data_IF_869665538730
#
_entry.id   IF_869665538730
#
_cell.length_a   1.000
_cell.length_b   1.000
_cell.length_c   1.000
_cell.angle_alpha   90.00
_cell.angle_beta   90.00
_cell.angle_gamma   90.00
#
_symmetry.space_group_name_H-M   'P 1'
#
loop_
_entity.id
_entity.type
_entity.pdbx_description
1 polymer ?
#
# COMPACT_ATOMS: atom_id res chain seq x y z
N UNK A 1 -1.04 7.92 -15.77
CA UNK A 1 -1.47 6.27 -15.09
C UNK A 1 -1.28 6.08 -14.05
N UNK A 2 -0.68 6.07 -13.02
CA UNK A 2 -0.70 5.85 -11.42
C UNK A 2 -1.35 7.20 -11.10
N UNK A 3 -2.16 7.43 -10.22
CA UNK A 3 -3.00 8.26 -9.54
C UNK A 3 -3.41 7.85 -8.13
N UNK A 4 -2.46 8.68 -6.92
CA UNK A 4 -3.13 8.24 -5.63
C UNK A 4 -4.84 8.21 -5.51
N UNK A 5 -5.25 9.25 -5.62
CA UNK A 5 -6.82 9.64 -5.49
C UNK A 5 -7.70 8.59 -6.50
N UNK A 6 -6.91 7.92 -7.95
CA UNK A 6 -8.18 6.93 -7.82
C UNK A 6 -7.64 5.53 -7.14
N UNK A 7 -6.66 5.03 -7.19
CA UNK A 7 -6.13 4.09 -5.81
C UNK A 7 -6.72 4.08 -4.73
N UNK A 8 -6.94 4.97 -3.75
CA UNK A 8 -7.36 5.22 -2.82
C UNK A 8 -9.40 4.89 -2.68
N UNK A 9 -9.71 6.04 -3.97
CA UNK A 9 -10.88 5.21 -4.67
C UNK A 9 -11.46 3.94 -4.27
N UNK A 10 -10.93 3.26 -5.29
CA UNK A 10 -10.99 1.93 -5.22
C UNK A 10 -10.31 0.99 -3.61
N UNK A 11 -9.63 1.40 -3.43
CA UNK A 11 -9.58 0.67 -2.25
C UNK A 11 -10.71 0.97 -1.11
N UNK A 12 -11.33 2.78 -1.10
CA UNK A 12 -12.23 2.77 0.19
C UNK A 12 -13.96 1.92 -0.55
N UNK A 13 -13.78 1.88 -2.03
CA UNK A 13 -14.83 0.76 -2.17
C UNK A 13 -15.04 -0.39 -2.32
N UNK A 14 -13.89 -1.06 -2.16
CA UNK A 14 -13.76 -2.55 -1.25
C UNK A 14 -13.85 -2.43 0.00
N UNK A 15 -13.31 -1.61 0.94
CA UNK A 15 -13.62 -1.33 1.96
C UNK A 15 -15.08 -1.51 2.50
N UNK A 16 -15.53 -0.24 1.70
CA UNK A 16 -17.38 -0.62 1.80
C UNK A 16 -18.21 -1.59 1.58
N UNK A 17 -17.84 -2.30 0.25
CA UNK A 17 -18.08 -3.59 0.50
C UNK A 17 -18.16 -4.90 1.50
N UNK A 18 -17.11 -4.66 2.09
CA UNK A 18 -16.44 -5.68 2.93
C UNK A 18 -17.34 -5.51 3.76
N UNK A 19 -17.41 -3.86 5.04
CA UNK A 19 -18.46 -3.44 5.34
C UNK A 19 -19.83 -3.86 5.42
N UNK A 20 -20.18 -3.39 4.39
CA UNK A 20 -21.92 -3.80 4.11
C UNK A 20 -22.15 -5.76 4.46
N UNK A 21 -20.61 -6.70 3.95
CA UNK A 21 -20.98 -8.15 4.13
C UNK A 21 -20.85 -8.47 5.70
N UNK A 22 -20.26 -8.18 6.30
CA UNK A 22 -20.16 -7.61 7.79
C UNK A 22 -21.58 -7.30 7.93
N UNK A 23 -21.91 -6.23 8.12
CA UNK A 23 -23.10 -6.02 8.42
C UNK A 23 -24.08 -6.94 7.68
N UNK A 24 -24.24 -7.47 6.88
CA UNK A 24 -25.26 -8.34 6.49
C UNK A 24 -25.26 -9.82 7.24
N UNK A 25 -24.24 -10.04 7.44
CA UNK A 25 -23.68 -11.45 8.16
C UNK A 25 -23.90 -10.98 9.91
N UNK A 26 -24.24 -9.69 9.93
CA UNK A 26 -24.34 -9.22 11.37
C UNK A 26 -22.89 -9.51 12.43
N UNK A 27 -21.97 -9.60 11.34
CA UNK A 27 -20.70 -9.45 12.52
C UNK A 27 -20.75 -8.89 13.81
N UNK A 28 -19.88 -9.15 15.03
CA UNK A 28 -19.72 -8.64 16.37
C UNK A 28 -18.11 -7.63 15.96
N UNK A 29 -17.55 -8.00 15.18
CA UNK A 29 -16.57 -7.79 14.75
C UNK A 29 -16.28 -7.07 13.72
N UNK A 30 -16.07 -5.76 13.21
CA UNK A 30 -16.19 -4.73 12.13
C UNK A 30 -14.90 -4.45 11.38
N UNK A 31 -14.87 -3.69 10.27
CA UNK A 31 -13.70 -3.87 9.18
C UNK A 31 -12.51 -3.19 10.34
N UNK A 32 -12.71 -2.42 11.46
CA UNK A 32 -11.90 -2.17 12.12
C UNK A 32 -11.12 -2.75 13.39
N UNK A 33 -11.77 -4.20 13.40
CA UNK A 33 -11.25 -5.43 14.41
C UNK A 33 -9.84 -6.23 13.34
N UNK A 34 -10.27 -5.94 12.32
CA UNK A 34 -9.19 -6.81 11.00
C UNK A 34 -7.79 -6.00 11.36
N UNK A 35 -7.01 -7.13 11.49
CA UNK A 35 -5.31 -6.86 11.50
C UNK A 35 -4.67 -6.58 9.93
N UNK A 36 -3.78 -6.28 9.57
CA UNK A 36 -3.14 -5.30 8.53
C UNK A 36 -2.82 -6.61 7.85
N UNK A 37 -3.13 -7.69 7.73
CA UNK A 37 -2.48 -8.65 7.17
C UNK A 37 -3.77 -8.99 5.81
N UNK A 38 -5.35 -9.61 7.13
CA UNK A 38 -6.71 -9.36 6.76
C UNK A 38 -7.17 -8.15 5.93
N UNK A 39 -6.43 -7.02 6.06
CA UNK A 39 -7.12 -5.64 5.27
C UNK A 39 -6.13 -5.79 4.17
N UNK A 40 -4.90 -6.68 4.04
CA UNK A 40 -4.63 -6.50 2.63
C UNK A 40 -5.51 -7.74 1.78
N UNK A 41 -5.72 -8.59 2.20
CA UNK A 41 -6.88 -9.59 1.52
C UNK A 41 -8.18 -8.34 1.29
N UNK A 42 -8.63 -7.52 1.59
CA UNK A 42 -9.60 -6.39 1.16
C UNK A 42 -9.18 -5.71 -0.13
N UNK A 43 -8.11 -5.09 0.38
CA UNK A 43 -7.58 -4.34 -0.42
C UNK A 43 -7.37 -4.48 -1.85
N UNK A 44 -6.80 -5.81 -1.80
CA UNK A 44 -6.00 -7.11 -2.87
C UNK A 44 -7.26 -7.30 -3.53
N UNK A 45 -8.67 -7.89 -3.44
CA UNK A 45 -10.00 -8.41 -4.06
C UNK A 45 -10.21 -6.88 -4.89
N UNK A 46 -10.11 -5.75 -3.89
CA UNK A 46 -10.69 -4.49 -4.29
C UNK A 46 -9.78 -4.52 -5.91
N UNK A 47 -8.46 -3.82 -5.71
CA UNK A 47 -7.72 -3.86 -6.76
C UNK A 47 -7.64 -4.77 -8.11
N UNK A 48 -7.95 -6.19 -7.70
CA UNK A 48 -7.99 -7.32 -8.49
C UNK A 48 -9.62 -6.94 -9.31
N UNK A 49 -10.37 -6.50 -8.67
CA UNK A 49 -11.43 -6.17 -9.71
C UNK A 49 -11.61 -4.69 -10.40
N UNK A 50 -11.02 -4.03 -10.45
CA UNK A 50 -10.27 -3.23 -11.72
C UNK A 50 -9.66 -3.45 -12.69
N UNK A 51 -9.03 -5.18 -13.06
CA UNK A 51 -8.32 -5.42 -13.61
C UNK A 51 -6.91 -5.25 -13.66
N UNK A 52 -6.12 -4.92 -12.41
CA UNK A 52 -5.27 -4.69 -12.63
C UNK A 52 -4.47 -6.63 -12.30
N UNK A 53 -3.22 -6.75 -12.22
CA UNK A 53 -2.18 -7.43 -11.37
C UNK A 53 -1.79 -7.38 -10.19
N UNK A 54 -2.00 -8.04 -9.53
CA UNK A 54 -1.51 -7.34 -8.15
C UNK A 54 -1.08 -8.39 -7.34
N UNK A 55 -0.06 -8.22 -7.01
CA UNK A 55 1.40 -9.06 -6.53
C UNK A 55 1.62 -8.41 -5.26
N UNK A 56 1.63 -9.19 -3.91
CA UNK A 56 2.10 -9.35 -2.34
C UNK A 56 3.42 -9.42 -2.31
N UNK A 57 3.95 -8.77 -1.32
CA UNK A 57 5.01 -9.52 -0.64
C UNK A 57 6.52 -9.34 -1.39
N UNK A 58 6.57 -8.62 -2.22
CA UNK A 58 7.06 -8.41 -3.53
C UNK A 58 8.53 -7.97 -2.79
N UNK A 59 9.90 -8.48 -3.56
CA UNK A 59 11.39 -8.14 -2.69
C UNK A 59 11.36 -7.14 -3.76
N UNK A 60 12.53 -5.98 -3.44
CA UNK A 60 12.70 -4.97 -4.00
C UNK A 60 13.56 -4.94 -4.92
N UNK A 61 12.98 -4.43 -6.58
CA UNK A 61 13.60 -5.12 -7.60
C UNK A 61 15.17 -4.69 -7.67
N UNK A 62 15.58 -3.97 -7.01
CA UNK A 62 17.03 -3.74 -7.28
C UNK A 62 17.93 -4.54 -5.88
N UNK A 63 16.96 -5.69 -5.27
CA UNK A 63 18.26 -6.72 -4.58
C UNK A 63 19.18 -7.57 -5.51
N UNK A 64 20.21 -7.86 -5.20
CA UNK A 64 20.96 -8.93 -6.13
C UNK A 64 19.86 -10.43 -5.64
N UNK A 65 20.26 -11.36 -6.69
CA UNK A 65 20.00 -12.81 -6.38
C UNK A 65 19.85 -12.96 -4.74
N UNK A 66 21.07 -13.43 -4.34
CA UNK A 66 21.60 -13.30 -2.84
C UNK A 66 20.54 -12.44 -1.39
N UNK A 67 20.60 -11.43 -1.96
CA UNK A 67 19.92 -10.66 -0.97
C UNK A 67 18.40 -10.96 -1.17
N UNK A 68 18.07 -11.25 -2.51
CA UNK A 68 15.94 -12.05 -2.49
C UNK A 68 15.97 -13.03 -2.15
N UNK A 69 16.91 -13.82 -1.31
CA UNK A 69 16.86 -15.17 -0.74
C UNK A 69 16.94 -15.23 0.39
N UNK A 70 17.23 -13.73 1.16
CA UNK A 70 17.45 -13.36 2.60
C UNK A 70 15.90 -13.46 2.86
N UNK A 71 15.51 -14.43 4.24
CA UNK A 71 13.70 -13.90 4.41
C UNK A 71 13.73 -12.45 5.29
N UNK A 72 14.96 -11.92 5.64
CA UNK A 72 14.86 -10.71 5.98
C UNK A 72 14.72 -9.42 5.17
N UNK A 73 14.90 -10.02 4.32
CA UNK A 73 15.14 -9.10 3.08
C UNK A 73 13.78 -8.23 2.45
N UNK A 74 14.21 -6.74 2.44
CA UNK A 74 12.94 -5.97 1.78
C UNK A 74 12.20 -6.31 0.87
N UNK A 75 10.91 -5.57 0.93
CA UNK A 75 9.82 -6.45 0.59
C UNK A 75 8.74 -5.16 0.70
N UNK A 76 8.13 -5.30 -0.45
CA UNK A 76 6.85 -3.98 -0.62
C UNK A 76 5.62 -4.96 -0.16
N UNK A 77 4.43 -4.35 -0.23
CA UNK A 77 3.29 -4.91 0.61
C UNK A 77 2.90 -5.45 -0.24
N UNK A 78 2.53 -4.42 -1.78
CA UNK A 78 1.55 -4.88 -2.68
C UNK A 78 2.42 -3.75 -3.91
N UNK A 79 2.13 -4.49 -5.34
CA UNK A 79 2.67 -4.45 -6.53
C UNK A 79 1.74 -4.31 -7.88
N UNK A 80 1.29 -3.19 -8.15
CA UNK A 80 0.43 -3.46 -9.19
C UNK A 80 0.68 -3.51 -10.47
N UNK A 81 0.28 -4.14 -11.53
CA UNK A 81 0.97 -4.37 -12.79
C UNK A 81 -0.30 -3.97 -13.73
N UNK A 82 -0.29 -3.16 -14.97
CA UNK A 82 -0.93 -2.87 -15.66
C UNK A 82 -1.91 -4.00 -16.33
N UNK A 83 -1.57 -5.14 -16.12
CA UNK A 83 -2.20 -6.29 -16.58
C UNK A 83 -1.79 -7.64 -15.63
N UNK A 84 -3.31 -8.23 -15.44
CA UNK A 84 -3.18 -9.23 -14.42
C UNK A 84 -2.00 -10.47 -14.87
N UNK A 85 -2.08 -11.36 -14.08
CA UNK A 85 -1.72 -12.71 -14.09
C UNK A 85 -0.08 -12.12 -14.88
N UNK A 86 0.71 -11.49 -15.27
CA UNK A 86 1.93 -11.27 -15.33
C UNK A 86 2.99 -11.07 -14.10
N UNK A 87 4.21 -11.87 -14.19
CA UNK A 87 5.50 -11.78 -13.37
C UNK A 87 6.01 -10.19 -13.18
N UNK A 88 6.60 -9.59 -12.37
CA UNK A 88 7.50 -8.64 -12.33
C UNK A 88 9.10 -8.88 -12.83
N UNK A 89 9.72 -8.15 -13.59
CA UNK A 89 10.68 -8.79 -14.18
C UNK A 89 11.63 -8.36 -13.22
N UNK A 90 12.57 -9.43 -13.20
CA UNK A 90 13.77 -9.39 -12.89
C UNK A 90 15.15 -8.71 -13.18
N UNK A 91 14.96 -7.58 -13.30
CA UNK A 91 16.07 -6.08 -14.21
C UNK A 91 17.73 -6.70 -13.49
N UNK A 92 18.21 -7.12 -12.94
CA UNK A 92 19.75 -7.82 -12.91
C UNK A 92 19.57 -9.51 -13.42
N UNK A 93 18.93 -10.26 -13.29
CA UNK A 93 19.07 -11.36 -14.62
C UNK A 93 18.65 -10.50 -15.62
N UNK A 94 17.67 -10.02 -16.44
CA UNK A 94 17.78 -9.52 -17.64
C UNK A 94 18.89 -8.69 -18.40
N UNK A 95 19.54 -7.93 -18.15
CA UNK A 95 20.88 -7.37 -18.31
C UNK A 95 21.69 -8.47 -18.07
N UNK A 96 21.87 -9.12 -17.17
CA UNK A 96 23.02 -10.51 -17.89
C UNK A 96 22.45 -11.26 -18.47
N UNK A 97 21.55 -11.48 -19.49
CA UNK A 97 21.17 -12.83 -20.04
C UNK A 97 21.24 -11.69 -21.08
N UNK A 98 20.93 -10.62 -21.17
CA UNK A 98 21.63 -9.40 -22.38
C UNK A 98 22.96 -9.79 -23.03
N UNK A 99 23.89 -9.60 -21.86
CA UNK A 99 24.65 -9.19 -21.91
C UNK A 99 25.36 -10.89 -22.78
N UNK A 100 25.09 -12.14 -22.25
CA UNK A 100 25.55 -13.18 -22.53
C UNK A 100 24.90 -13.77 -23.71
N UNK A 101 23.46 -12.78 -24.55
CA UNK A 101 23.38 -13.06 -25.76
C UNK A 101 23.52 -12.08 -26.54
N UNK A 102 24.39 -10.99 -26.46
CA UNK A 102 25.09 -10.04 -27.21
C UNK A 102 25.55 -10.23 -28.45
N UNK A 103 25.12 -10.41 -30.04
CA UNK A 103 25.60 -11.03 -30.96
C UNK A 103 25.16 -12.27 -31.34
N UNK A 104 24.19 -12.69 -30.69
CA UNK A 104 23.77 -14.09 -31.02
C UNK A 104 22.26 -13.82 -31.83
N UNK A 105 21.76 -14.69 -32.50
CA UNK A 105 20.62 -14.27 -33.24
C UNK A 105 19.58 -14.24 -32.47
N UNK A 106 19.11 -14.30 -31.20
CA UNK A 106 18.44 -14.63 -30.24
C UNK A 106 18.55 -13.18 -29.44
N UNK A 107 19.51 -12.39 -29.55
CA UNK A 107 19.75 -11.05 -29.07
C UNK A 107 18.58 -10.25 -29.01
N UNK A 108 17.78 -9.94 -29.79
CA UNK A 108 16.30 -9.08 -29.99
C UNK A 108 14.79 -9.91 -29.13
N UNK A 109 15.09 -10.76 -28.20
CA UNK A 109 14.04 -10.86 -27.89
C UNK A 109 13.43 -10.49 -26.72
N UNK A 110 11.96 -10.33 -26.63
CA UNK A 110 11.84 -8.83 -25.50
C UNK A 110 11.50 -9.61 -24.26
N UNK A 111 12.75 -9.27 -23.19
CA UNK A 111 12.55 -9.91 -21.86
C UNK A 111 11.39 -10.38 -21.41
N UNK A 112 10.84 -11.19 -20.78
CA UNK A 112 9.55 -12.29 -19.82
C UNK A 112 9.16 -11.21 -18.75
N UNK A 113 8.11 -10.77 -18.55
CA UNK A 113 7.71 -9.91 -17.21
C UNK A 113 7.46 -8.75 -17.25
N UNK A 114 6.69 -7.51 -16.77
CA UNK A 114 6.25 -6.71 -16.63
C UNK A 114 7.66 -5.54 -16.34
N UNK A 115 8.40 -4.67 -16.88
CA UNK A 115 9.01 -3.96 -15.85
C UNK A 115 8.54 -3.17 -14.50
N UNK A 116 9.72 -3.67 -13.85
CA UNK A 116 9.28 -2.76 -12.55
C UNK A 116 8.95 -1.55 -12.68
N UNK A 117 9.73 -0.63 -13.22
CA UNK A 117 9.92 1.24 -13.84
C UNK A 117 7.45 1.25 -13.84
N UNK A 118 7.36 -0.05 -14.70
CA UNK A 118 6.20 -0.11 -15.17
C UNK A 118 4.74 -0.01 -14.44
N UNK A 119 5.11 -0.59 -12.67
CA UNK A 119 4.29 -1.01 -12.30
C UNK A 119 4.26 0.05 -10.47
N UNK A 120 3.50 0.24 -10.28
CA UNK A 120 2.56 0.61 -8.91
C UNK A 120 3.03 0.08 -7.69
N UNK A 121 4.17 0.47 -6.67
CA UNK A 121 4.56 -0.26 -5.47
C UNK A 121 3.84 0.68 -4.49
N UNK A 122 3.08 -0.60 -3.39
CA UNK A 122 2.45 0.53 -2.85
C UNK A 122 3.13 -0.30 -1.21
N UNK A 123 3.08 0.39 -0.11
CA UNK A 123 3.35 0.08 1.35
C UNK A 123 1.77 0.72 2.12
N UNK A 124 1.03 -0.50 2.68
CA UNK A 124 -0.14 -0.27 3.41
C UNK A 124 0.25 -0.03 5.05
N UNK A 125 -0.17 0.73 5.38
CA UNK A 125 -0.53 1.11 6.91
C UNK A 125 -1.93 1.28 7.61
N UNK A 126 -2.50 0.08 8.62
CA UNK A 126 -3.55 0.34 9.28
C UNK A 126 -3.01 1.37 10.69
N UNK A 127 -4.38 2.35 10.61
CA UNK A 127 -4.12 2.82 12.01
C UNK A 127 -5.54 3.14 12.56
N UNK A 128 -5.96 2.51 13.92
CA UNK A 128 -6.84 3.54 14.47
C UNK A 128 -6.77 3.90 15.54
N UNK A 129 -7.98 5.10 15.57
CA UNK A 129 -8.37 5.59 16.96
C UNK A 129 -8.95 4.64 18.73
N UNK A 130 -9.61 3.30 17.94
CA UNK A 130 -9.74 2.95 19.21
C UNK A 130 -9.69 1.31 18.37
N UNK A 131 -9.03 0.60 18.86
CA UNK A 131 -8.05 -0.96 18.53
C UNK A 131 -8.74 -1.94 19.66
N UNK A 132 -8.31 -3.03 19.30
CA UNK A 132 -8.35 -4.06 20.15
C UNK A 132 -7.08 -4.62 20.83
N UNK A 133 -7.18 -4.52 22.11
CA UNK A 133 -6.15 -5.13 23.10
C UNK A 133 -6.22 -5.93 23.69
N UNK A 134 -5.79 -7.39 23.43
CA UNK A 134 -6.24 -8.53 24.54
C UNK A 134 -7.70 -8.90 24.35
N UNK A 135 -8.20 -8.32 23.01
CA UNK A 135 -9.73 -8.53 22.79
C UNK A 135 -10.87 -7.62 23.53
N UNK A 136 -9.93 -6.78 24.02
CA UNK A 136 -11.22 -5.78 24.33
C UNK A 136 -10.74 -4.37 24.05
N UNK A 137 -11.69 -3.74 22.95
CA UNK A 137 -11.74 -2.16 22.55
C UNK A 137 -11.05 -1.10 23.66
N UNK A 138 -10.08 -0.87 23.35
CA UNK A 138 -9.60 0.66 24.13
C UNK A 138 -9.26 1.60 23.21
N UNK A 139 -9.11 2.75 23.59
CA UNK A 139 -8.22 3.89 22.89
C UNK A 139 -6.98 3.63 22.39
N UNK A 140 -6.37 3.73 21.51
CA UNK A 140 -4.84 3.34 20.94
C UNK A 140 -4.27 4.77 21.67
N UNK A 141 -3.22 4.51 22.51
CA UNK A 141 -2.10 4.85 22.72
C UNK A 141 -1.13 5.46 22.09
N UNK A 142 -0.80 5.08 21.30
CA UNK A 142 0.15 5.26 19.88
C UNK A 142 -0.46 6.11 18.98
N UNK A 143 -1.61 6.15 18.63
CA UNK A 143 -2.29 6.67 17.76
C UNK A 143 -1.40 7.83 17.28
N UNK A 144 -1.10 8.62 17.65
CA UNK A 144 -0.76 10.00 16.93
C UNK A 144 0.70 9.61 16.13
N UNK A 145 1.76 8.71 17.10
CA UNK A 145 2.70 8.51 16.53
C UNK A 145 2.58 7.05 15.67
N UNK A 146 2.26 6.52 15.72
CA UNK A 146 1.71 5.46 14.79
C UNK A 146 1.47 6.43 13.26
N UNK A 147 0.38 6.79 13.55
CA UNK A 147 -0.16 7.71 12.32
C UNK A 147 1.05 8.90 11.17
N UNK A 148 2.01 9.18 12.09
CA UNK A 148 2.79 10.48 11.68
C UNK A 148 4.38 9.67 11.02
N UNK A 149 4.19 8.49 12.07
CA UNK A 149 5.52 7.71 11.75
C UNK A 149 5.08 6.87 10.40
N UNK A 150 3.90 6.41 10.01
CA UNK A 150 3.84 5.64 8.58
C UNK A 150 3.89 6.34 7.20
N UNK A 151 3.79 7.32 7.58
CA UNK A 151 4.17 8.05 6.02
C UNK A 151 5.41 8.32 5.61
N UNK A 152 6.44 8.85 6.84
CA UNK A 152 7.70 8.78 6.83
C UNK A 152 8.44 7.56 6.38
N UNK A 153 7.92 6.63 7.09
CA UNK A 153 9.08 5.74 7.28
C UNK A 153 8.42 5.04 5.74
N UNK A 154 7.31 4.75 5.10
CA UNK A 154 7.23 3.98 4.06
C UNK A 154 7.44 4.73 2.91
N UNK A 155 7.47 6.44 2.79
CA UNK A 155 7.53 6.76 1.67
C UNK A 155 9.82 7.19 1.62
N UNK A 156 10.15 6.85 2.65
CA UNK A 156 11.66 6.43 2.84
C UNK A 156 11.96 5.44 2.16
N UNK A 157 11.63 4.21 2.97
CA UNK A 157 11.20 2.59 2.54
C UNK A 157 11.63 2.75 0.65
N UNK A 158 10.05 3.54 0.43
CA UNK A 158 10.07 3.08 -1.21
C UNK A 158 11.04 4.17 -1.99
N UNK A 159 11.15 5.18 -1.60
CA UNK A 159 12.11 5.92 -2.31
C UNK A 159 13.53 5.45 -2.21
N UNK A 160 14.51 4.74 -1.78
CA UNK A 160 15.38 3.87 -1.46
C UNK A 160 15.89 2.80 -2.70
N UNK A 161 15.10 2.64 -3.30
CA UNK A 161 14.84 2.22 -4.58
C UNK A 161 15.08 2.50 -5.51
N UNK A 162 16.20 2.29 -6.78
CA UNK A 162 16.24 3.20 -7.80
C UNK A 162 15.84 2.60 -8.91
N UNK A 163 15.14 1.70 -9.01
CA UNK A 163 14.19 0.84 -9.63
C UNK A 163 12.36 1.26 -9.42
N UNK A 164 12.15 1.14 -8.92
CA UNK A 164 10.71 1.62 -8.43
C UNK A 164 10.63 3.07 -9.11
N UNK A 165 9.84 3.31 -10.22
CA UNK A 165 9.66 4.70 -10.14
C UNK A 165 8.25 4.87 -10.18
N UNK A 166 7.39 4.47 -9.98
CA UNK A 166 5.87 4.71 -9.22
C UNK A 166 6.19 4.29 -7.87
N UNK A 167 5.75 4.90 -6.64
CA UNK A 167 5.28 4.26 -5.60
C UNK A 167 4.10 4.96 -4.59
N UNK A 168 3.41 4.65 -3.70
CA UNK A 168 2.52 5.20 -3.72
C UNK A 168 2.45 4.75 -1.89
N UNK A 169 2.25 5.18 -1.04
CA UNK A 169 1.52 4.79 1.00
C UNK A 169 0.26 4.83 0.98
N UNK A 170 -0.47 3.92 1.46
CA UNK A 170 -1.75 3.62 1.63
C UNK A 170 -2.12 4.17 3.35
N UNK A 171 -2.64 4.91 3.74
CA UNK A 171 -2.65 4.96 5.20
C UNK A 171 -4.19 4.79 5.30
N UNK A 172 -4.88 3.48 5.84
CA UNK A 172 -5.89 3.22 6.27
C UNK A 172 -6.07 3.89 7.59
N UNK A 173 -7.17 4.79 8.09
CA UNK A 173 -7.09 5.31 9.61
C UNK A 173 -9.10 4.93 9.60
N UNK A 174 -9.02 4.73 10.88
CA UNK A 174 -9.98 4.28 11.70
C UNK A 174 -10.55 5.43 12.83
N UNK A 175 -11.36 6.23 12.87
CA UNK A 175 -11.80 7.33 13.56
C UNK A 175 -13.41 7.49 13.98
N UNK A 176 -13.53 8.24 15.34
CA UNK A 176 -15.00 8.26 15.24
C UNK A 176 -15.78 9.65 14.76
N UNK A 177 -14.71 10.21 14.33
CA UNK A 177 -15.64 11.28 12.72
C UNK A 177 -15.32 11.39 11.82
N UNK A 178 -15.29 12.54 10.75
CA UNK A 178 -14.61 12.59 9.27
C UNK A 178 -13.69 13.83 9.49
N UNK A 179 -14.19 14.53 10.45
CA UNK A 179 -13.60 15.73 10.81
C UNK A 179 -12.23 15.30 11.61
N UNK A 180 -12.49 14.93 12.40
CA UNK A 180 -11.25 13.96 13.38
C UNK A 180 -10.18 13.18 12.22
N UNK A 181 -10.49 12.30 10.83
CA UNK A 181 -10.00 12.03 10.28
C UNK A 181 -9.09 13.14 9.63
N UNK A 182 -9.67 13.75 9.11
CA UNK A 182 -9.06 15.24 7.94
C UNK A 182 -8.20 16.12 8.78
N UNK A 183 -8.54 16.25 9.50
CA UNK A 183 -7.26 17.11 10.52
C UNK A 183 -6.61 15.89 10.68
N UNK A 184 -6.25 15.10 11.34
CA UNK A 184 -5.31 14.24 11.55
C UNK A 184 -4.34 13.59 10.28
N UNK A 185 -5.09 13.32 9.17
CA UNK A 185 -4.40 12.79 8.34
C UNK A 185 -3.30 14.08 7.49
N UNK A 186 -3.92 15.67 7.43
CA UNK A 186 -3.78 16.71 7.42
C UNK A 186 -2.04 16.90 8.01
N UNK A 187 -2.45 16.71 9.70
CA UNK A 187 -0.95 16.72 10.00
C UNK A 187 -0.01 16.17 9.99
N UNK A 188 -0.68 14.49 9.96
CA UNK A 188 0.28 13.02 9.57
C UNK A 188 0.98 13.46 8.29
N UNK A 189 0.56 14.34 7.05
CA UNK A 189 1.09 14.78 5.74
C UNK A 189 1.67 16.08 6.06
N UNK A 190 1.71 17.15 6.47
CA UNK A 190 2.62 17.99 7.03
C UNK A 190 3.67 17.73 7.73
N UNK A 191 3.31 17.28 9.02
CA UNK A 191 4.95 16.85 9.69
C UNK A 191 5.85 15.33 9.19
N UNK A 192 5.20 14.39 8.14
CA UNK A 192 6.19 14.18 7.16
C UNK A 192 7.28 14.73 6.35
N UNK A 193 6.19 16.17 5.57
CA UNK A 193 6.80 16.89 5.06
C UNK A 193 8.13 17.43 5.95
N UNK A 194 7.55 17.88 7.03
CA UNK A 194 8.40 18.76 7.85
C UNK A 194 10.01 17.99 8.15
N UNK A 195 9.81 16.99 8.34
CA UNK A 195 10.89 16.15 8.49
C UNK A 195 11.65 15.36 7.21
N UNK A 196 10.88 15.96 6.01
CA UNK A 196 12.07 15.68 5.06
C UNK A 196 11.42 14.00 3.84
N UNK A 197 10.32 13.96 4.72
CA UNK A 197 9.70 12.71 3.72
C UNK A 197 9.10 13.16 2.03
N UNK A 198 9.85 11.93 0.84
CA UNK A 198 9.70 12.08 -0.41
C UNK A 198 8.48 12.12 -0.53
N UNK A 199 7.59 13.26 -0.62
CA UNK A 199 6.24 13.16 -0.78
C UNK A 199 5.38 14.26 -1.62
N UNK A 200 5.06 13.62 -3.59
CA UNK A 200 4.60 15.24 -4.10
C UNK A 200 2.83 15.12 -3.94
N UNK A 201 2.40 14.09 -3.49
CA UNK A 201 0.94 14.11 -3.32
C UNK A 201 0.59 13.88 -2.45
N UNK A 202 -0.71 14.08 -1.65
CA UNK A 202 -0.95 13.57 -0.87
C UNK A 202 -2.90 13.73 -0.92
N UNK A 203 -3.75 12.34 -0.96
CA UNK A 203 -5.41 12.92 -1.45
C UNK A 203 -5.63 11.41 -0.30
N UNK A 204 -7.03 11.67 0.01
CA UNK A 204 -7.73 10.70 1.15
C UNK A 204 -8.97 10.62 1.14
N UNK A 205 -9.95 10.11 1.11
CA UNK A 205 -11.25 9.64 1.10
C UNK A 205 -11.54 9.15 2.13
N UNK A 206 -13.20 8.87 2.75
CA UNK A 206 -13.58 8.73 3.52
C UNK A 206 -15.11 7.93 3.29
N UNK A 207 -15.24 6.90 3.93
CA UNK A 207 -17.07 6.64 4.49
C UNK A 207 -17.13 5.75 5.68
N UNK A 208 -18.55 6.14 5.73
CA UNK A 208 -18.90 5.96 7.25
C UNK A 208 -18.95 3.88 7.40
N UNK A 209 -18.74 3.71 8.56
CA UNK A 209 -18.32 2.13 9.12
C UNK A 209 -19.50 2.39 10.16
N UNK A 210 -19.92 1.03 10.61
CA UNK A 210 -20.98 0.77 11.65
C UNK A 210 -20.54 0.68 12.90
N UNK A 211 -20.49 1.75 13.84
CA UNK A 211 -19.50 1.84 15.37
C UNK A 211 -20.18 0.80 16.16
N UNK A 212 -19.14 -0.07 16.16
CA UNK A 212 -18.65 -1.56 16.96
C UNK A 212 -17.70 -1.36 18.47
N UNK A 213 -16.72 -0.19 17.94
CA UNK A 213 -15.72 0.32 19.07
C UNK A 213 -15.11 1.44 19.45
N UNK A 214 -16.33 2.55 18.66
CA UNK A 214 -15.71 3.70 18.13
C UNK A 214 -15.25 4.85 17.67
N UNK A 215 -14.90 3.80 15.97
CA UNK A 215 -14.41 4.50 14.87
C UNK A 215 -15.71 3.93 14.55
N UNK A 216 -16.63 5.18 13.27
CA UNK A 216 -17.04 5.23 12.37
C UNK A 216 -17.38 5.94 11.41
N UNK A 217 -15.70 5.97 11.01
CA UNK A 217 -14.97 6.27 9.57
C UNK A 217 -14.22 5.23 9.51
N UNK A 218 -14.05 4.69 8.55
CA UNK A 218 -13.13 4.48 7.80
C UNK A 218 -12.37 5.70 6.50
N UNK A 219 -11.09 5.62 6.40
CA UNK A 219 -10.87 7.26 5.84
C UNK A 219 -9.47 6.05 5.11
N UNK A 220 -9.39 6.68 3.82
CA UNK A 220 -8.04 6.03 2.74
C UNK A 220 -7.38 7.15 2.13
N UNK A 221 -6.38 7.66 2.93
CA UNK A 221 -5.08 8.12 2.39
C UNK A 221 -4.13 7.60 1.66
N UNK A 222 -3.91 7.90 0.52
CA UNK A 222 -2.52 7.87 -0.77
C UNK A 222 -1.58 9.01 -0.14
N UNK A 223 -0.38 8.64 0.22
CA UNK A 223 0.63 9.43 -0.49
C UNK A 223 1.06 9.35 -1.67
N UNK A 224 1.53 9.92 -2.63
CA UNK A 224 2.38 9.43 -3.85
C UNK A 224 4.08 10.18 -3.98
N UNK A 225 4.71 9.31 -3.87
CA UNK A 225 6.61 8.97 -3.07
C UNK A 225 6.79 10.26 -4.54
N UNK A 226 7.58 10.98 -4.37
CA UNK A 226 8.41 11.74 -4.99
C UNK A 226 9.85 11.17 -4.94
N UNK A 227 10.02 10.99 -6.32
CA UNK A 227 11.72 10.34 -6.77
C UNK A 227 12.58 11.54 -6.70
N UNK A 228 13.60 11.44 -6.86
CA UNK A 228 14.82 11.87 -6.60
C UNK A 228 15.38 12.44 -8.33
#
# INVERSE_FOLDING_TARGET
MWHGLNIARVVLEGLVREEESLRLERAVAGLDSLDEIQLHGVIVRALQATGFGVLREVPFPSLSPAQKRDPQRQRCDMVLSPEPGKQIRDELRSRRERRETEGLLFAHSAPEGVDPRECLWIEVKCVGQFTYTNGVPLPNRSYASELIGAVRRDAVKLASDPLIAHAAGLVLLFSESCEIAEHDLGVAANRALDRGAPVKGFSFEHAPIEDRIGNRYASIAAFEIERP
#
